data_IF_329981892255
#
_entry.id   IF_329981892255
#
_cell.length_a   1.000
_cell.length_b   1.000
_cell.length_c   1.000
_cell.angle_alpha   90.00
_cell.angle_beta   90.00
_cell.angle_gamma   90.00
#
_symmetry.space_group_name_H-M   'P 1'
#
loop_
_entity.id
_entity.type
_entity.pdbx_description
1 polymer ?
#
# COMPACT_ATOMS: atom_id res chain seq x y z
N UNK A 1 -19.94 -13.53 26.72
CA UNK A 1 -18.53 -13.46 26.61
C UNK A 1 -18.31 -12.06 25.37
N UNK A 2 -17.67 -11.41 25.82
CA UNK A 2 -17.01 -9.87 25.26
C UNK A 2 -16.10 -10.38 24.70
N UNK A 3 -16.53 -10.08 23.34
CA UNK A 3 -15.29 -10.40 22.06
C UNK A 3 -14.16 -8.79 21.88
N UNK A 4 -13.24 -8.51 21.92
CA UNK A 4 -12.61 -7.79 21.26
C UNK A 4 -11.57 -7.73 20.45
N UNK A 5 -11.36 -7.19 19.46
CA UNK A 5 -10.58 -6.87 18.14
C UNK A 5 -9.55 -6.37 19.00
N UNK A 6 -8.19 -6.88 18.93
CA UNK A 6 -6.38 -6.58 19.41
C UNK A 6 -5.70 -6.18 18.72
N UNK A 7 -6.13 -6.71 17.37
CA UNK A 7 -4.65 -6.32 16.38
C UNK A 7 -5.54 -5.95 15.09
N UNK A 8 -4.84 -5.07 14.14
CA UNK A 8 -5.15 -5.02 12.63
C UNK A 8 -3.72 -5.10 11.74
N UNK A 9 -4.51 -6.25 10.80
CA UNK A 9 -3.30 -6.26 9.99
C UNK A 9 -4.12 -6.12 8.64
N UNK A 10 -3.66 -5.21 7.28
CA UNK A 10 -3.89 -5.10 5.84
C UNK A 10 -3.24 -6.43 5.54
N UNK A 11 -3.67 -7.33 4.69
CA UNK A 11 -3.30 -8.54 3.96
C UNK A 11 -3.33 -7.71 2.41
N UNK A 12 -1.92 -7.68 1.79
CA UNK A 12 -2.32 -7.83 0.50
C UNK A 12 -1.84 -9.20 -0.44
N UNK A 13 -2.44 -9.60 -1.59
CA UNK A 13 -2.24 -11.02 -2.27
C UNK A 13 -1.45 -10.44 -3.40
N UNK A 14 0.18 -9.88 -3.18
CA UNK A 14 0.52 -9.43 -4.85
C UNK A 14 0.69 -10.49 -5.72
N UNK A 15 0.59 -10.66 -7.05
CA UNK A 15 1.09 -11.15 -8.23
C UNK A 15 2.20 -11.56 -8.25
N UNK A 16 3.04 -10.63 -8.07
CA UNK A 16 4.29 -10.88 -7.66
C UNK A 16 5.12 -9.94 -6.48
N UNK A 17 5.52 -10.94 -5.85
CA UNK A 17 5.70 -10.56 -4.62
C UNK A 17 7.02 -9.15 -4.51
N UNK A 18 8.04 -9.85 -5.32
CA UNK A 18 9.16 -8.90 -5.01
C UNK A 18 8.77 -7.67 -5.59
N UNK A 19 8.38 -7.74 -6.51
CA UNK A 19 7.82 -6.34 -7.18
C UNK A 19 6.83 -5.23 -6.71
N UNK A 20 6.00 -6.04 -5.86
CA UNK A 20 5.29 -5.47 -4.77
C UNK A 20 5.97 -4.93 -3.44
N UNK A 21 7.11 -5.58 -2.98
CA UNK A 21 8.20 -5.51 -2.37
C UNK A 21 8.60 -3.91 -2.65
N UNK A 22 9.01 -3.88 -3.69
CA UNK A 22 10.31 -2.53 -4.09
C UNK A 22 9.29 -1.56 -4.06
N UNK A 23 7.72 -1.86 -4.48
CA UNK A 23 7.15 -0.39 -4.56
C UNK A 23 7.03 0.02 -2.81
N UNK A 24 6.22 -1.08 -2.26
CA UNK A 24 6.19 -0.22 -0.56
C UNK A 24 7.30 0.16 -0.04
N UNK A 25 8.90 -0.23 -0.51
CA UNK A 25 10.12 -0.13 -0.24
C UNK A 25 10.11 1.69 -0.88
N UNK A 26 9.85 2.01 -1.54
CA UNK A 26 9.46 3.14 -2.17
C UNK A 26 9.16 4.53 -1.94
N UNK A 27 8.11 3.93 -0.68
CA UNK A 27 6.67 4.63 0.07
C UNK A 27 7.71 5.30 1.47
N UNK A 28 9.34 4.09 1.42
CA UNK A 28 10.14 4.77 2.86
C UNK A 28 9.69 3.65 3.58
N UNK A 29 8.71 2.60 3.81
CA UNK A 29 7.82 1.59 4.84
C UNK A 29 9.24 0.15 4.52
N UNK A 30 9.55 0.26 6.14
CA UNK A 30 10.78 -1.20 6.27
C UNK A 30 10.16 -2.04 5.99
N UNK A 31 10.54 -2.10 4.57
CA UNK A 31 10.26 -3.81 4.27
C UNK A 31 11.45 -4.60 4.37
N UNK A 32 11.33 -5.72 4.77
CA UNK A 32 12.69 -6.77 4.98
C UNK A 32 12.51 -7.56 3.18
N UNK A 33 14.00 -8.09 3.50
CA UNK A 33 14.10 -9.26 2.17
C UNK A 33 13.12 -10.40 2.29
N UNK A 34 12.66 -10.65 1.79
CA UNK A 34 11.21 -12.02 2.26
C UNK A 34 12.27 -13.33 1.90
N UNK A 35 12.30 -14.11 3.39
CA UNK A 35 12.52 -15.42 3.93
C UNK A 35 11.57 -16.28 3.15
N UNK A 36 10.47 -16.16 2.53
CA UNK A 36 9.41 -17.20 2.39
C UNK A 36 8.12 -16.19 1.46
N UNK A 37 6.65 -16.94 1.57
CA UNK A 37 5.94 -16.45 1.05
C UNK A 37 5.07 -15.36 1.48
N UNK A 38 5.17 -15.35 2.89
CA UNK A 38 4.50 -14.53 4.07
C UNK A 38 5.98 -13.14 3.80
N UNK A 39 5.73 -11.85 4.26
CA UNK A 39 6.55 -10.63 4.66
C UNK A 39 5.56 -10.01 4.99
N UNK A 40 5.24 -9.40 6.51
CA UNK A 40 4.96 -8.43 7.65
C UNK A 40 5.76 -7.55 7.51
N UNK A 41 5.05 -6.15 7.81
CA UNK A 41 5.65 -4.88 7.97
C UNK A 41 5.15 -4.19 8.54
N UNK A 42 5.63 -3.74 9.98
CA UNK A 42 5.13 -2.41 10.54
C UNK A 42 4.60 -1.16 10.23
N UNK A 43 3.30 -0.71 10.04
CA UNK A 43 2.88 0.80 9.97
C UNK A 43 2.65 1.62 11.25
N UNK A 44 2.91 2.60 11.37
CA UNK A 44 3.07 4.24 12.28
C UNK A 44 1.56 3.35 12.48
N UNK A 45 1.73 3.73 14.22
CA UNK A 45 0.24 3.51 14.94
C UNK A 45 -0.12 2.42 15.07
N UNK A 46 0.71 1.29 14.69
CA UNK A 46 0.78 -0.09 15.32
C UNK A 46 0.10 -0.91 14.65
N UNK A 47 -0.60 -0.50 13.60
CA UNK A 47 -0.87 -1.65 12.49
C UNK A 47 0.15 -1.88 11.68
N UNK A 48 0.06 -3.21 10.90
CA UNK A 48 0.82 -4.16 9.83
C UNK A 48 0.23 -4.06 8.85
N UNK A 49 1.21 -4.41 7.94
CA UNK A 49 0.56 -4.71 6.04
C UNK A 49 1.72 -6.18 6.05
N UNK A 50 0.88 -7.00 5.22
CA UNK A 50 1.23 -8.44 5.43
C UNK A 50 1.36 -8.87 3.75
N UNK A 51 1.84 -9.23 3.13
CA UNK A 51 1.89 -9.99 2.02
C UNK A 51 1.67 -11.43 1.82
N UNK A 52 0.95 -11.93 1.36
CA UNK A 52 0.92 -13.16 1.13
C UNK A 52 0.56 -14.24 -0.50
N UNK A 53 1.74 -14.61 -0.88
CA UNK A 53 1.39 -14.80 -2.15
C UNK A 53 0.09 -15.64 -2.76
N UNK A 54 -0.14 -15.70 -4.22
CA UNK A 54 -1.09 -16.56 -4.52
C UNK A 54 -1.01 -17.70 -4.15
N UNK A 55 -0.08 -18.71 -4.48
CA UNK A 55 -0.05 -19.85 -4.17
C UNK A 55 -0.51 -19.65 -2.83
N UNK A 56 0.08 -19.30 -1.53
CA UNK A 56 -0.63 -19.45 -0.26
C UNK A 56 -1.44 -19.15 -0.08
N UNK A 57 -2.47 -18.67 -0.86
CA UNK A 57 -3.75 -18.13 -0.81
C UNK A 57 -4.74 -19.01 -1.32
N UNK A 58 -4.32 -19.51 -2.31
CA UNK A 58 -5.43 -20.36 -3.26
C UNK A 58 -5.17 -21.44 -2.26
N UNK A 59 -3.80 -21.93 -1.57
CA UNK A 59 -3.28 -23.15 -0.74
C UNK A 59 -4.35 -23.32 0.28
N UNK A 60 -5.11 -22.21 0.82
CA UNK A 60 -6.22 -21.70 1.92
C UNK A 60 -7.65 -21.52 1.73
N UNK A 61 -7.69 -21.41 0.33
CA UNK A 61 -8.78 -21.20 -0.11
C UNK A 61 -9.82 -21.51 -1.07
N UNK A 62 -9.79 -23.04 -0.76
CA UNK A 62 -10.37 -23.71 -2.37
C UNK A 62 -11.32 -22.81 -2.96
N UNK A 63 -10.84 -23.04 -4.38
CA UNK A 63 -11.69 -22.36 -5.26
C UNK A 63 -11.40 -20.70 -5.45
N UNK A 64 -10.34 -20.39 -4.59
CA UNK A 64 -10.20 -19.08 -5.09
C UNK A 64 -8.98 -18.51 -6.16
N UNK A 65 -9.74 -17.80 -6.95
CA UNK A 65 -8.52 -17.05 -8.13
C UNK A 65 -8.13 -15.76 -8.24
N UNK A 66 -6.91 -15.57 -8.36
CA UNK A 66 -6.72 -14.26 -9.15
C UNK A 66 -7.98 -12.80 -9.17
N UNK A 67 -8.21 -11.78 -8.51
CA UNK A 67 -8.71 -11.17 -9.07
C UNK A 67 -8.61 -10.22 -10.00
N UNK A 68 -9.17 -10.12 -11.42
CA UNK A 68 -9.29 -9.32 -12.50
C UNK A 68 -9.14 -7.88 -12.21
N UNK A 69 -9.78 -7.09 -11.51
CA UNK A 69 -10.06 -5.96 -11.26
C UNK A 69 -9.79 -5.58 -10.18
N UNK A 70 -8.97 -4.06 -10.15
CA UNK A 70 -8.92 -3.29 -8.83
C UNK A 70 -9.90 -3.20 -8.37
N UNK A 71 -9.73 -2.58 -7.06
CA UNK A 71 -10.34 -1.79 -6.12
C UNK A 71 -11.49 -1.35 -5.58
N UNK A 72 -11.91 -1.75 -4.28
CA UNK A 72 -12.81 -1.33 -3.37
C UNK A 72 -12.13 -0.63 -2.25
N UNK A 73 -10.61 -1.00 -2.24
CA UNK A 73 -9.99 -0.59 -0.97
C UNK A 73 -8.96 0.33 -1.34
N UNK A 74 -8.67 1.18 -0.76
CA UNK A 74 -7.25 1.74 -0.99
C UNK A 74 -6.39 1.98 0.12
N UNK A 75 -5.16 2.65 0.52
CA UNK A 75 -4.35 2.29 1.33
C UNK A 75 -4.27 4.12 1.21
N UNK A 76 -4.40 4.51 2.07
CA UNK A 76 -3.83 6.27 2.52
C UNK A 76 -2.67 6.47 3.32
N UNK A 77 -1.65 7.24 3.29
CA UNK A 77 -0.77 7.08 3.87
C UNK A 77 -0.17 8.70 4.26
N UNK A 78 0.04 9.23 5.44
CA UNK A 78 -0.26 10.56 5.93
C UNK A 78 1.27 10.45 5.74
N UNK A 79 1.87 12.14 5.38
CA UNK A 79 3.17 12.45 5.13
C UNK A 79 3.60 14.06 6.30
N UNK A 80 4.33 14.45 6.40
CA UNK A 80 4.69 15.34 7.01
C UNK A 80 4.41 17.05 6.72
N UNK A 81 3.93 16.75 5.45
CA UNK A 81 4.28 18.14 4.22
C UNK A 81 3.44 18.07 2.93
N UNK A 82 3.03 19.35 2.36
CA UNK A 82 2.74 18.93 1.35
C UNK A 82 3.87 18.46 0.34
N UNK A 83 5.21 19.69 0.40
CA UNK A 83 6.31 19.08 0.14
C UNK A 83 6.70 17.52 -0.31
N UNK A 84 6.54 16.98 0.65
CA UNK A 84 6.74 15.08 0.97
C UNK A 84 5.70 14.72 0.07
N UNK A 85 4.43 15.03 -0.52
CA UNK A 85 3.53 14.82 -1.11
C UNK A 85 4.13 14.61 -2.61
N UNK A 86 4.41 15.71 -2.88
CA UNK A 86 5.14 16.16 -4.49
C UNK A 86 6.47 15.02 -4.56
N UNK A 87 7.49 15.22 -3.44
CA UNK A 87 8.46 14.57 -3.96
C UNK A 87 8.33 13.39 -3.84
N UNK A 88 7.22 12.55 -3.07
CA UNK A 88 7.07 11.19 -3.16
C UNK A 88 6.55 10.30 -4.22
N UNK A 89 5.43 11.41 -4.86
CA UNK A 89 4.57 11.04 -5.79
C UNK A 89 5.89 10.82 -7.05
N UNK A 90 6.12 12.00 -7.48
CA UNK A 90 7.68 12.35 -8.31
C UNK A 90 8.38 10.80 -8.08
N UNK A 91 8.84 10.40 -6.71
CA UNK A 91 10.17 9.61 -7.18
C UNK A 91 9.28 7.79 -7.49
N UNK A 92 8.21 8.16 -7.26
CA UNK A 92 7.17 7.25 -7.42
C UNK A 92 7.08 6.46 -8.76
N UNK A 93 6.67 7.53 -9.76
CA UNK A 93 6.48 7.74 -11.16
C UNK A 93 7.99 7.40 -11.78
N UNK A 94 8.63 8.12 -11.33
CA UNK A 94 10.13 7.87 -11.96
C UNK A 94 10.56 6.84 -11.72
N UNK A 95 9.92 5.92 -10.56
CA UNK A 95 10.58 4.69 -10.83
C UNK A 95 9.73 3.52 -11.89
N UNK A 96 8.77 4.27 -12.17
CA UNK A 96 8.17 3.61 -13.64
C UNK A 96 6.71 3.15 -13.10
N UNK A 97 5.93 3.48 -11.68
CA UNK A 97 4.79 2.96 -11.42
C UNK A 97 3.81 4.11 -11.82
N UNK A 98 2.18 3.95 -11.72
CA UNK A 98 1.62 4.50 -12.16
C UNK A 98 1.39 5.70 -11.20
N UNK A 99 1.20 7.11 -12.14
CA UNK A 99 0.56 7.77 -11.15
C UNK A 99 -1.04 8.25 -11.62
N UNK A 100 -1.60 8.02 -10.50
CA UNK A 100 -3.38 7.91 -10.78
C UNK A 100 -3.88 9.11 -10.38
N UNK A 101 -3.56 9.95 -9.79
CA UNK A 101 -3.93 11.10 -9.40
C UNK A 101 -2.74 12.11 -8.89
N UNK A 102 -2.30 13.38 -9.90
CA UNK A 102 -1.30 14.28 -9.65
C UNK A 102 -1.51 14.66 -8.47
N UNK A 103 -0.30 15.72 -7.86
CA UNK A 103 -0.86 16.33 -6.51
C UNK A 103 -1.51 17.00 -6.99
N UNK A 104 -2.24 17.86 -5.84
CA UNK A 104 -3.38 18.67 -5.58
C UNK A 104 -3.32 19.69 -4.69
N UNK A 105 -4.12 20.37 -4.24
CA UNK A 105 -4.56 20.93 -3.29
C UNK A 105 -5.58 20.73 -2.89
N UNK A 106 -6.17 19.18 -2.18
CA UNK A 106 -7.53 19.20 -2.17
C UNK A 106 -8.53 20.55 -1.36
N UNK A 107 -9.72 20.29 -1.80
CA UNK A 107 -10.77 21.08 -0.54
C UNK A 107 -10.73 21.08 0.97
N UNK A 108 -10.79 19.76 0.94
CA UNK A 108 -10.50 19.56 2.50
C UNK A 108 -9.22 19.91 3.32
N UNK A 109 -8.45 20.32 2.83
CA UNK A 109 -7.20 21.08 3.58
C UNK A 109 -5.83 19.74 3.47
N UNK A 110 -5.56 19.18 2.31
CA UNK A 110 -4.84 18.63 2.60
C UNK A 110 -4.29 18.77 0.69
N UNK A 111 -2.75 18.49 0.74
CA UNK A 111 -2.24 18.13 -0.38
C UNK A 111 -2.29 16.66 -0.76
N UNK A 112 -2.68 16.49 -1.60
CA UNK A 112 -3.02 14.82 -1.94
C UNK A 112 -2.92 14.35 -3.75
N UNK A 113 -2.57 13.13 -3.57
CA UNK A 113 -1.97 12.25 -4.75
C UNK A 113 -2.28 10.56 -4.84
N UNK A 114 -2.39 10.46 -5.75
CA UNK A 114 -2.14 8.51 -5.89
C UNK A 114 -1.50 8.23 -6.83
N UNK A 115 -1.05 6.99 -6.19
CA UNK A 115 -0.23 6.37 -7.26
C UNK A 115 -0.27 4.85 -7.18
N UNK A 116 -0.41 3.92 -8.06
CA UNK A 116 -1.33 2.43 -7.94
C UNK A 116 0.07 1.78 -7.98
N UNK A 117 -0.30 0.73 -7.08
CA UNK A 117 0.88 -0.75 -7.07
C UNK A 117 0.64 -1.85 -7.60
N UNK A 118 1.90 -2.05 -7.93
CA UNK A 118 1.87 -3.17 -9.18
C UNK A 118 0.57 -3.91 -9.71
N UNK A 119 -0.28 -4.16 -8.78
CA UNK A 119 -1.44 -5.34 -8.80
C UNK A 119 -2.65 -4.40 -9.00
N UNK A 120 -2.35 -2.61 -9.55
CA UNK A 120 -3.71 -1.61 -9.41
C UNK A 120 -4.27 -1.54 -7.79
N UNK A 121 -3.69 -1.61 -6.78
CA UNK A 121 -3.83 -0.90 -5.21
C UNK A 121 -4.11 0.49 -5.36
N UNK A 122 -5.20 1.43 -5.23
CA UNK A 122 -4.66 2.65 -5.32
C UNK A 122 -4.06 2.98 -3.95
N UNK A 123 -3.17 3.42 -3.79
CA UNK A 123 -2.04 3.71 -2.63
C UNK A 123 -2.16 5.97 -2.65
N UNK A 124 -3.31 6.25 -1.45
CA UNK A 124 -2.74 7.98 -1.67
C UNK A 124 -2.10 8.06 -0.54
N UNK A 125 -1.16 9.59 -0.77
CA UNK A 125 -0.47 10.54 -0.39
C UNK A 125 -0.68 11.54 0.39
N UNK A 126 -0.59 11.82 1.59
CA UNK A 126 -1.51 13.26 2.06
C UNK A 126 -0.87 13.62 2.84
N UNK A 127 -0.87 15.39 2.98
CA UNK A 127 -0.18 16.23 3.92
C UNK A 127 -1.26 17.36 4.14
N UNK A 128 -0.94 17.68 5.17
CA UNK A 128 -1.52 18.66 5.64
C UNK A 128 -1.30 19.76 4.96
N UNK A 129 -2.22 20.86 4.77
CA UNK A 129 -1.76 22.22 4.07
C UNK A 129 -1.40 23.13 4.86
N UNK A 130 -1.82 23.17 6.43
CA UNK A 130 -1.25 24.43 7.24
C UNK A 130 -2.14 24.44 8.38
#
# INVERSE_FOLDING_TARGET
MDIAITSTVIEIVPSDLPRSLSFYRLLGLGVPDPDGPHVEIELPGGNRLAFDTEEIIAGMHPGWTPPTSAGRVALAFGLRSPAEVDELFARVVDAGHLGALEPFDAPWGQRYASVTDPDGTTVDLFGALG
#
